data_IF_092845326127
#
_entry.id   IF_092845326127
#
_cell.length_a   1.000
_cell.length_b   1.000
_cell.length_c   1.000
_cell.angle_alpha   90.00
_cell.angle_beta   90.00
_cell.angle_gamma   90.00
#
_symmetry.space_group_name_H-M   'P 1'
#
loop_
_entity.id
_entity.type
_entity.pdbx_description
1 polymer ?
#
# COMPACT_ATOMS: atom_id res chain seq x y z
N UNK A 1 -7.25 28.74 -48.19
CA UNK A 1 -7.35 27.59 -47.81
C UNK A 1 -7.45 27.51 -45.95
N UNK A 2 -8.64 27.71 -45.33
CA UNK A 2 -8.65 27.72 -43.97
C UNK A 2 -8.92 26.13 -43.45
N UNK A 3 -8.19 25.66 -42.73
CA UNK A 3 -8.14 24.29 -42.27
C UNK A 3 -8.98 24.59 -40.61
N UNK A 4 -10.12 24.27 -40.77
CA UNK A 4 -10.75 24.53 -39.58
C UNK A 4 -9.99 23.27 -38.50
N UNK A 5 -9.91 23.68 -37.11
CA UNK A 5 -9.71 22.50 -36.10
C UNK A 5 -10.61 21.91 -35.83
N UNK A 6 -10.72 20.54 -35.85
CA UNK A 6 -11.61 19.63 -34.83
C UNK A 6 -11.44 19.26 -33.65
N UNK A 7 -12.16 20.07 -32.32
CA UNK A 7 -12.13 19.56 -31.55
C UNK A 7 -12.52 18.30 -31.13
N UNK A 8 -11.95 17.24 -31.50
CA UNK A 8 -12.09 15.31 -30.28
C UNK A 8 -12.24 16.02 -29.24
N UNK A 9 -13.76 14.97 -28.07
CA UNK A 9 -13.42 15.31 -26.84
C UNK A 9 -12.62 14.09 -26.81
N UNK A 10 -11.62 14.41 -25.36
CA UNK A 10 -10.89 13.31 -24.69
C UNK A 10 -12.46 12.61 -24.11
N UNK A 11 -12.34 11.29 -24.96
CA UNK A 11 -12.94 10.21 -23.99
C UNK A 11 -11.88 9.94 -22.59
N UNK A 12 -12.47 9.98 -21.30
CA UNK A 12 -12.01 10.06 -20.18
C UNK A 12 -12.06 7.94 -20.09
N UNK A 13 -10.74 7.56 -20.27
CA UNK A 13 -10.63 6.19 -19.70
C UNK A 13 -11.25 5.87 -18.49
N UNK A 14 -12.36 4.97 -18.68
CA UNK A 14 -13.03 4.50 -17.29
C UNK A 14 -11.77 3.83 -16.96
N UNK A 15 -11.11 4.36 -14.81
CA UNK A 15 -10.35 3.65 -14.32
C UNK A 15 -10.66 1.76 -14.37
N UNK A 16 -10.03 0.99 -14.49
CA UNK A 16 -10.18 -0.46 -14.75
C UNK A 16 -10.77 -0.54 -13.08
N UNK A 17 -12.03 -1.22 -12.97
CA UNK A 17 -12.73 -1.18 -11.28
C UNK A 17 -11.67 -2.88 -11.20
N UNK A 18 -11.36 -2.49 -10.27
CA UNK A 18 -10.42 -3.44 -9.23
C UNK A 18 -11.64 -3.96 -8.27
N UNK A 19 -11.52 -5.53 -8.60
CA UNK A 19 -12.33 -6.20 -7.34
C UNK A 19 -11.51 -6.26 -6.22
N UNK A 20 -11.35 -5.09 -5.61
CA UNK A 20 -10.64 -5.57 -4.34
C UNK A 20 -11.61 -5.16 -3.26
N UNK A 21 -10.87 -6.52 -2.06
CA UNK A 21 -12.04 -6.35 -0.61
C UNK A 21 -12.20 -5.12 -0.11
N UNK A 22 -13.08 -4.77 0.86
CA UNK A 22 -13.29 -3.48 0.72
C UNK A 22 -13.48 -4.22 2.52
N UNK A 23 -13.02 -5.33 2.68
CA UNK A 23 -13.08 -5.45 4.46
C UNK A 23 -11.79 -6.84 4.36
N UNK A 24 -11.02 -6.65 5.59
CA UNK A 24 -10.30 -8.05 5.76
C UNK A 24 -10.94 -9.15 5.79
N UNK A 25 -10.10 -10.17 5.31
CA UNK A 25 -10.96 -11.85 4.82
C UNK A 25 -11.06 -12.30 6.38
N UNK A 26 -12.09 -12.88 6.80
CA UNK A 26 -12.21 -13.58 8.25
C UNK A 26 -11.39 -14.71 8.25
N UNK A 27 -11.70 -14.83 9.72
CA UNK A 27 -10.93 -16.21 10.29
C UNK A 27 -9.03 -16.28 9.24
N UNK A 28 -8.48 -15.23 9.09
CA UNK A 28 -7.12 -15.39 8.67
C UNK A 28 -6.92 -15.93 6.91
N UNK A 29 -8.85 -15.76 6.37
CA UNK A 29 -8.56 -15.59 5.15
C UNK A 29 -8.12 -14.66 3.54
N UNK A 30 -7.22 -15.56 2.26
CA UNK A 30 -6.87 -14.39 1.24
C UNK A 30 -7.11 -13.35 0.74
N UNK A 31 -6.53 -12.79 0.71
CA UNK A 31 -6.49 -11.31 -0.21
C UNK A 31 -6.64 -11.45 -1.27
N UNK A 32 -7.31 -10.55 -2.32
CA UNK A 32 -6.70 -10.40 -3.58
C UNK A 32 -5.90 -9.32 -3.86
N UNK A 33 -4.45 -9.38 -4.76
CA UNK A 33 -3.96 -8.36 -4.86
C UNK A 33 -3.84 -7.74 -6.55
N UNK A 34 -3.91 -6.88 -6.75
CA UNK A 34 -3.91 -6.52 -7.99
C UNK A 34 -2.94 -6.95 -9.29
N UNK A 35 -1.96 -7.42 -8.29
CA UNK A 35 -0.67 -8.15 -9.73
C UNK A 35 -0.61 -9.35 -9.71
N UNK A 36 -0.73 -10.11 -8.97
CA UNK A 36 -0.95 -11.43 -8.76
C UNK A 36 -2.39 -12.52 -8.35
N UNK A 37 -3.11 -11.82 -7.94
CA UNK A 37 -4.58 -12.24 -7.56
C UNK A 37 -4.69 -13.19 -6.62
N UNK A 38 -5.16 -14.18 -6.29
CA UNK A 38 -5.38 -15.21 -5.60
C UNK A 38 -4.79 -16.83 -5.74
N UNK A 39 -3.78 -16.69 -6.95
CA UNK A 39 -3.22 -18.39 -7.47
C UNK A 39 -1.91 -18.54 -6.50
N UNK A 40 -1.46 -19.14 -5.97
CA UNK A 40 -0.45 -19.97 -4.64
C UNK A 40 -0.20 -18.89 -3.86
N UNK A 41 -1.38 -18.38 -3.08
CA UNK A 41 -1.16 -17.83 -2.33
C UNK A 41 -0.67 -18.72 -1.08
N UNK A 42 0.09 -18.36 -0.08
CA UNK A 42 0.59 -19.00 1.00
C UNK A 42 -0.29 -18.35 2.36
N UNK A 43 -0.10 -16.98 2.35
CA UNK A 43 -0.73 -16.37 3.54
C UNK A 43 -1.01 -14.89 3.07
N UNK A 44 -1.96 -14.34 4.21
CA UNK A 44 -2.41 -12.51 4.26
C UNK A 44 -2.31 -12.17 5.39
N UNK A 45 -2.05 -11.19 5.67
CA UNK A 45 -1.88 -10.00 6.54
C UNK A 45 -2.64 -9.06 6.37
N UNK A 46 -3.69 -8.88 7.29
CA UNK A 46 -4.75 -7.39 7.30
C UNK A 46 -5.04 -6.44 8.13
N UNK A 47 -4.91 -5.19 8.17
CA UNK A 47 -5.37 -4.17 9.11
C UNK A 47 -6.17 -3.57 8.63
N UNK A 48 -7.23 -3.41 9.15
CA UNK A 48 -8.67 -2.39 9.08
C UNK A 48 -9.32 -1.54 9.98
N UNK A 49 -9.23 0.05 10.17
CA UNK A 49 -9.87 0.42 11.23
C UNK A 49 -10.52 1.96 10.41
N UNK A 50 -11.15 2.52 10.79
CA UNK A 50 -11.81 4.01 10.58
C UNK A 50 -10.84 5.27 11.24
N UNK A 51 -10.56 6.07 9.69
CA UNK A 51 -9.76 7.08 9.95
C UNK A 51 -11.02 8.37 10.12
N UNK A 52 -10.98 9.13 11.10
CA UNK A 52 -11.84 10.73 10.80
C UNK A 52 -10.66 11.38 9.92
N UNK A 53 -11.18 11.13 8.86
CA UNK A 53 -10.70 12.01 7.59
C UNK A 53 -11.42 11.74 6.36
N UNK A 54 -11.08 12.55 4.94
CA UNK A 54 -11.80 12.50 4.09
C UNK A 54 -10.57 10.96 3.21
N UNK A 55 -10.91 10.19 1.69
CA UNK A 55 -9.83 9.70 1.37
C UNK A 55 -8.40 10.24 1.12
N UNK A 56 -8.74 11.21 0.76
CA UNK A 56 -7.55 12.27 0.00
C UNK A 56 -6.05 12.64 0.83
N UNK A 57 -6.66 13.60 1.81
CA UNK A 57 -5.87 13.38 3.17
C UNK A 57 -4.71 12.26 3.28
N UNK A 58 -5.97 11.29 3.66
CA UNK A 58 -4.95 9.55 4.09
C UNK A 58 -3.96 8.97 2.91
N UNK A 59 -4.51 9.46 1.73
CA UNK A 59 -3.98 9.19 0.70
C UNK A 59 -1.93 9.67 0.47
N UNK A 60 -2.49 11.17 0.43
CA UNK A 60 -1.02 11.92 0.70
C UNK A 60 -0.36 11.21 1.41
N UNK A 61 -0.92 10.94 2.94
CA UNK A 61 -0.09 10.75 4.02
C UNK A 61 0.61 9.60 3.65
N UNK A 62 -0.02 8.45 3.19
CA UNK A 62 0.20 6.99 2.89
C UNK A 62 1.14 7.00 1.69
N UNK A 63 1.34 8.17 0.74
CA UNK A 63 2.40 8.11 -0.32
C UNK A 63 3.42 8.91 0.25
N UNK A 64 3.68 9.92 1.18
CA UNK A 64 5.15 10.56 1.47
C UNK A 64 5.77 9.81 1.92
N UNK A 65 6.34 8.84 1.35
CA UNK A 65 7.43 7.98 1.75
C UNK A 65 9.02 8.97 2.13
N UNK A 66 9.03 10.09 1.46
CA UNK A 66 10.03 11.24 2.11
C UNK A 66 9.87 11.32 3.64
N UNK A 67 8.28 11.35 4.45
CA UNK A 67 8.12 11.44 5.29
C UNK A 67 7.76 10.68 6.12
N UNK A 68 7.56 9.45 5.90
CA UNK A 68 6.97 8.08 6.54
C UNK A 68 7.57 8.13 8.04
N UNK A 69 8.74 8.05 8.06
CA UNK A 69 9.58 7.93 9.38
C UNK A 69 8.92 8.87 10.61
N UNK A 70 7.97 10.27 10.18
CA UNK A 70 7.39 10.82 11.24
C UNK A 70 7.00 10.37 11.88
N UNK A 71 5.94 9.24 11.06
CA UNK A 71 4.50 9.03 12.11
C UNK A 71 5.17 7.09 12.24
N UNK A 72 5.41 6.73 11.33
CA UNK A 72 5.18 5.39 11.23
C UNK A 72 6.27 4.77 11.95
N UNK A 73 6.02 4.05 13.34
CA UNK A 73 6.89 3.05 14.05
C UNK A 73 7.40 2.33 13.52
N UNK A 74 7.05 1.32 12.64
CA UNK A 74 7.43 -0.16 12.59
C UNK A 74 8.91 0.25 10.99
N UNK A 75 8.58 1.35 10.15
CA UNK A 75 9.34 1.73 9.12
C UNK A 75 10.14 3.29 9.27
N UNK A 76 10.88 2.61 9.93
CA UNK A 76 11.71 4.02 10.20
C UNK A 76 12.51 4.95 9.88
N UNK A 77 12.84 4.14 8.32
CA UNK A 77 13.29 4.99 7.20
C UNK A 77 12.94 4.57 6.06
N UNK A 78 13.10 5.30 5.03
CA UNK A 78 12.29 5.33 3.58
C UNK A 78 13.51 5.10 2.54
N UNK A 79 14.63 5.06 1.75
CA UNK A 79 15.05 5.13 0.73
C UNK A 79 14.22 5.47 -0.71
N UNK A 80 14.48 6.57 -1.06
CA UNK A 80 13.14 6.61 -2.53
C UNK A 80 14.57 7.40 -3.42
N UNK A 81 14.34 8.00 -5.13
CA UNK A 81 15.33 8.63 -5.49
C UNK A 81 15.38 9.43 -5.57
N UNK A 82 16.47 10.53 -5.44
CA UNK A 82 16.74 11.98 -5.04
C UNK A 82 15.80 12.70 -5.70
N UNK A 83 15.23 12.75 -6.99
CA UNK A 83 14.34 13.69 -7.29
C UNK A 83 12.42 13.01 -6.33
N UNK A 84 12.59 12.57 -5.68
CA UNK A 84 11.30 12.69 -5.08
C UNK A 84 11.58 12.73 -3.51
N UNK A 85 10.65 14.27 -3.11
CA UNK A 85 10.74 14.83 -1.97
C UNK A 85 9.47 15.13 -0.91
N UNK A 86 8.22 14.69 -1.90
CA UNK A 86 6.42 14.37 -1.30
C UNK A 86 6.24 13.55 -2.25
N UNK A 87 4.61 13.35 -1.63
CA UNK A 87 3.87 12.60 -1.74
C UNK A 87 3.61 13.23 -3.15
N UNK A 88 3.64 14.20 -4.14
CA UNK A 88 3.16 14.43 -5.62
C UNK A 88 4.59 13.90 -6.45
N UNK A 89 5.52 13.34 -6.25
CA UNK A 89 6.42 13.00 -6.97
C UNK A 89 6.97 11.55 -7.02
N UNK A 90 6.17 11.15 -6.24
CA UNK A 90 5.83 9.49 -6.18
C UNK A 90 5.19 8.78 -7.98
N UNK A 91 5.85 8.02 -8.62
CA UNK A 91 5.33 7.54 -9.64
C UNK A 91 5.07 5.58 -9.89
N UNK A 92 4.29 5.00 -10.82
CA UNK A 92 4.31 3.81 -10.55
C UNK A 92 5.65 3.37 -11.24
N UNK A 93 6.13 2.43 -10.59
CA UNK A 93 7.54 1.38 -10.88
C UNK A 93 9.09 2.30 -10.36
N UNK A 94 8.40 3.24 -9.48
CA UNK A 94 9.28 4.26 -8.64
C UNK A 94 10.24 2.75 -7.26
N UNK A 95 11.36 2.55 -7.33
CA UNK A 95 11.98 1.91 -6.48
C UNK A 95 12.10 2.69 -4.74
N UNK A 96 11.88 1.59 -3.73
CA UNK A 96 11.92 2.09 -2.46
C UNK A 96 12.69 0.79 -1.54
N UNK A 97 13.61 1.35 -0.60
CA UNK A 97 14.05 0.49 0.57
C UNK A 97 13.85 0.77 1.44
N UNK A 98 12.49 -0.02 2.30
CA UNK A 98 11.90 0.29 3.81
C UNK A 98 12.75 -0.26 4.75
N UNK A 99 13.36 0.28 5.89
CA UNK A 99 13.77 -0.20 6.55
C UNK A 99 13.16 -0.49 7.85
N UNK A 100 13.14 -1.12 8.39
CA UNK A 100 12.07 -1.41 9.69
C UNK A 100 12.50 -2.33 10.86
N UNK A 101 12.47 -1.97 12.14
CA UNK A 101 12.56 -2.49 13.68
C UNK A 101 12.50 -4.02 13.29
N UNK A 102 11.93 -4.56 12.36
CA UNK A 102 11.68 -5.84 11.58
C UNK A 102 11.06 -7.26 12.61
N UNK A 103 10.45 -8.08 12.57
CA UNK A 103 9.45 -9.27 12.67
C UNK A 103 10.03 -10.15 14.18
N UNK A 104 11.42 -10.12 14.01
CA UNK A 104 12.03 -10.36 15.43
C UNK A 104 12.44 -9.55 16.36
N UNK A 105 12.17 -9.54 17.74
CA UNK A 105 12.52 -8.06 18.75
C UNK A 105 13.99 -8.04 18.49
N UNK A 106 14.06 -6.48 18.72
CA UNK A 106 15.79 -6.36 18.45
C UNK A 106 16.61 -6.64 17.15
N UNK A 107 15.85 -6.99 15.97
CA UNK A 107 16.28 -7.45 14.85
C UNK A 107 16.39 -6.85 13.55
N UNK A 108 16.76 -5.98 13.40
CA UNK A 108 15.99 -4.31 12.24
C UNK A 108 16.21 -5.62 11.16
N UNK A 109 15.33 -5.20 10.23
CA UNK A 109 15.43 -6.10 8.70
C UNK A 109 15.02 -4.88 7.47
N UNK A 110 15.18 -5.05 6.23
CA UNK A 110 15.07 -4.49 4.76
C UNK A 110 14.47 -5.22 4.05
N UNK A 111 13.47 -3.86 3.37
CA UNK A 111 12.53 -4.56 2.32
C UNK A 111 12.98 -3.66 1.25
N UNK A 112 13.27 -4.12 0.19
CA UNK A 112 13.11 -3.77 -1.64
C UNK A 112 11.67 -4.20 -1.65
N UNK A 113 11.15 -2.07 -2.19
CA UNK A 113 9.94 -2.50 -2.86
C UNK A 113 9.62 -2.10 -4.26
N UNK A 114 8.61 -1.64 -4.90
CA UNK A 114 8.40 -1.34 -5.51
C UNK A 114 6.72 -0.52 -6.19
N UNK A 115 6.79 0.50 -6.29
CA UNK A 115 5.21 1.09 -6.46
C UNK A 115 4.74 0.73 -7.99
N UNK A 116 3.60 -0.76 -7.76
CA UNK A 116 2.61 -1.18 -8.82
C UNK A 116 1.22 -0.22 -9.21
N UNK A 117 0.69 0.15 -8.18
CA UNK A 117 0.06 1.00 -8.58
C UNK A 117 -0.91 2.35 -7.85
N UNK A 118 -1.20 3.58 -8.08
CA UNK A 118 -1.53 4.64 -7.72
C UNK A 118 -2.29 4.83 -8.14
N UNK A 119 -3.74 5.06 -7.42
CA UNK A 119 -4.92 4.97 -8.27
C UNK A 119 -6.16 5.95 -7.19
N UNK A 120 -5.52 7.36 -7.02
CA UNK A 120 -6.30 8.48 -6.39
C UNK A 120 -7.98 8.04 -6.49
N UNK A 121 -7.84 8.27 -8.08
CA UNK A 121 -9.10 8.77 -8.55
C UNK A 121 -10.07 7.25 -8.43
N UNK A 122 -9.48 6.05 -7.93
CA UNK A 122 -10.39 4.97 -8.09
C UNK A 122 -11.56 5.28 -7.01
N UNK A 123 -12.52 4.25 -7.05
CA UNK A 123 -13.77 4.08 -6.48
C UNK A 123 -13.83 3.04 -5.67
N UNK A 124 -13.22 2.32 -4.77
CA UNK A 124 -12.40 3.14 -3.66
C UNK A 124 -10.91 3.85 -4.30
N UNK A 125 -10.15 4.85 -3.73
CA UNK A 125 -8.94 5.17 -3.81
C UNK A 125 -7.72 3.93 -3.41
N UNK A 126 -6.85 3.65 -3.87
CA UNK A 126 -6.15 2.82 -3.75
C UNK A 126 -4.97 3.01 -3.97
N UNK A 127 -3.21 2.52 -3.08
CA UNK A 127 -2.25 2.11 -3.75
C UNK A 127 -1.27 0.86 -3.38
N UNK A 128 -0.78 0.33 -4.41
CA UNK A 128 -0.34 -0.86 -4.29
C UNK A 128 1.31 -0.61 -4.20
N UNK A 129 2.09 -1.85 -3.43
CA UNK A 129 3.33 -1.53 -3.85
C UNK A 129 3.62 -3.42 -3.43
N UNK A 130 4.68 -4.03 -4.37
CA UNK A 130 5.35 -4.85 -4.26
C UNK A 130 6.73 -5.13 -3.82
N UNK A 131 7.40 -6.32 -3.08
CA UNK A 131 8.48 -6.84 -3.09
C UNK A 131 9.63 -7.21 -4.33
N UNK A 132 10.72 -6.27 -4.32
CA UNK A 132 11.17 -6.92 -5.23
C UNK A 132 12.20 -7.34 -4.71
N UNK A 133 12.49 -8.66 -5.02
CA UNK A 133 12.92 -9.51 -4.72
C UNK A 133 14.43 -9.81 -5.95
N UNK A 134 14.30 -9.06 -6.53
CA UNK A 134 15.02 -9.52 -8.32
C UNK A 134 14.47 -10.20 -8.65
N UNK A 135 15.12 -10.52 -10.16
CA UNK A 135 15.00 -11.52 -10.94
C UNK A 135 14.92 -12.78 -10.28
N UNK A 136 15.97 -13.36 -8.94
CA UNK A 136 16.01 -14.41 -8.40
C UNK A 136 14.97 -14.42 -7.54
N UNK A 137 15.34 -13.62 -6.36
CA UNK A 137 14.51 -13.79 -5.42
C UNK A 137 12.78 -13.69 -5.36
N UNK A 138 12.72 -12.96 -6.37
CA UNK A 138 11.07 -12.50 -6.79
C UNK A 138 10.62 -14.03 -7.56
N UNK A 139 11.32 -15.27 -7.73
CA UNK A 139 11.24 -16.19 -8.27
C UNK A 139 10.86 -17.38 -6.94
N UNK A 140 10.84 -17.11 -5.64
CA UNK A 140 11.35 -17.46 -4.45
C UNK A 140 10.11 -17.21 -3.66
N UNK A 141 9.82 -15.87 -3.93
CA UNK A 141 9.14 -14.99 -2.87
C UNK A 141 8.23 -14.07 -3.59
N UNK A 142 6.80 -14.32 -3.49
CA UNK A 142 6.44 -12.21 -3.89
C UNK A 142 5.48 -12.26 -2.64
N UNK A 143 5.48 -10.93 -2.70
CA UNK A 143 4.59 -10.14 -1.68
C UNK A 143 4.30 -8.79 -2.69
N UNK A 144 2.93 -8.79 -2.07
CA UNK A 144 2.19 -7.06 -2.76
C UNK A 144 1.59 -6.75 -1.50
N UNK A 145 1.52 -5.43 -1.35
CA UNK A 145 1.01 -4.37 -0.07
C UNK A 145 -0.11 -4.03 -0.80
N UNK A 146 -1.04 -3.85 -0.40
CA UNK A 146 -2.48 -3.02 -1.00
C UNK A 146 -3.10 -1.80 0.12
N UNK A 147 -3.12 -1.01 -0.03
CA UNK A 147 -3.92 0.19 1.19
C UNK A 147 -4.86 0.83 0.17
N UNK A 148 -6.02 0.52 0.95
CA UNK A 148 -7.13 0.89 0.40
C UNK A 148 -8.00 1.98 1.09
N UNK A 149 -8.99 3.07 0.74
CA UNK A 149 -9.54 4.00 1.34
C UNK A 149 -11.19 3.73 1.26
N UNK A 150 -11.89 3.40 1.71
CA UNK A 150 -13.50 3.22 1.53
C UNK A 150 -14.35 4.57 2.48
N UNK A 151 -14.85 5.38 1.86
CA UNK A 151 -15.55 6.30 2.31
C UNK A 151 -17.02 5.95 2.79
N UNK A 152 -16.93 6.27 4.40
CA UNK A 152 -18.02 6.15 4.83
C UNK A 152 -19.19 6.91 4.54
N UNK A 153 -18.64 7.91 4.23
CA UNK A 153 -19.19 9.53 4.80
C UNK A 153 -19.00 10.19 5.72
N UNK A 154 -19.37 11.54 5.82
CA UNK A 154 -19.55 12.20 7.31
C UNK A 154 -17.87 12.89 7.61
N UNK A 155 -17.25 12.12 6.62
CA UNK A 155 -15.56 12.49 7.12
C UNK A 155 -15.21 11.76 7.39
N UNK A 156 -15.66 10.39 7.36
CA UNK A 156 -15.23 9.13 8.10
C UNK A 156 -14.33 8.02 6.60
N UNK A 157 -13.12 7.70 6.41
CA UNK A 157 -12.83 6.91 5.77
C UNK A 157 -12.46 5.37 6.61
N UNK A 158 -13.02 4.11 5.86
CA UNK A 158 -12.14 2.56 6.32
C UNK A 158 -10.92 2.53 5.26
N UNK A 159 -9.94 2.67 6.14
CA UNK A 159 -8.97 1.98 5.94
C UNK A 159 -8.62 0.87 6.16
N UNK A 160 -8.45 0.11 4.85
CA UNK A 160 -7.92 -1.26 5.10
C UNK A 160 -6.42 -1.91 3.92
N UNK A 161 -6.04 -1.98 4.78
CA UNK A 161 -4.35 -2.55 4.29
C UNK A 161 -4.22 -3.84 4.76
N UNK A 162 -3.31 -4.69 3.46
CA UNK A 162 -3.19 -6.32 3.40
C UNK A 162 -1.86 -6.45 2.77
N UNK A 163 -0.89 -7.62 3.31
CA UNK A 163 -0.40 -8.17 2.69
C UNK A 163 -0.31 -9.21 1.92
N UNK A 164 -0.52 -9.76 0.98
CA UNK A 164 -0.36 -11.08 0.69
C UNK A 164 0.48 -11.95 -0.07
N UNK A 165 0.98 -12.87 0.44
CA UNK A 165 2.46 -13.53 0.59
C UNK A 165 2.52 -14.58 -0.84
N UNK A 166 3.28 -14.72 -1.37
CA UNK A 166 3.20 -15.76 -2.64
C UNK A 166 4.82 -17.11 -2.41
N UNK A 167 4.68 -17.95 -2.76
CA UNK A 167 5.27 -18.91 -3.40
C UNK A 167 6.03 -19.29 -2.30
N UNK A 168 6.85 -20.66 -1.85
CA UNK A 168 7.51 -21.00 -1.21
C UNK A 168 8.57 -20.34 -0.15
N UNK A 169 9.12 -19.61 -0.98
CA UNK A 169 9.88 -18.64 0.17
C UNK A 169 9.05 -17.84 1.41
N UNK A 170 7.17 -17.39 1.16
CA UNK A 170 6.89 -17.09 1.93
C UNK A 170 6.49 -17.75 3.24
N UNK A 171 7.04 -19.10 3.26
CA UNK A 171 7.31 -20.16 4.70
C UNK A 171 7.48 -19.58 5.52
N UNK A 172 9.07 -19.26 5.63
CA UNK A 172 9.71 -18.08 6.28
C UNK A 172 9.09 -17.12 7.07
N UNK A 173 8.38 -16.55 6.39
CA UNK A 173 7.31 -14.92 6.78
C UNK A 173 6.28 -15.65 7.55
N UNK A 174 5.55 -16.87 7.05
CA UNK A 174 4.28 -17.58 7.78
C UNK A 174 4.65 -17.45 9.03
N UNK A 175 5.88 -18.11 9.32
CA UNK A 175 6.36 -18.20 10.98
C UNK A 175 6.44 -17.02 11.71
N UNK A 176 6.74 -15.97 10.98
CA UNK A 176 6.54 -14.57 11.31
C UNK A 176 5.19 -14.14 11.37
N UNK A 177 3.79 -14.93 11.24
CA UNK A 177 2.78 -13.99 10.42
C UNK A 177 2.29 -13.06 11.79
N UNK A 178 2.19 -13.84 13.33
CA UNK A 178 1.60 -13.11 14.12
C UNK A 178 2.26 -11.15 14.50
N UNK A 179 3.38 -11.57 14.31
CA UNK A 179 4.06 -10.44 14.37
C UNK A 179 4.17 -9.36 13.23
N UNK A 180 3.66 -9.85 12.13
CA UNK A 180 3.99 -9.50 10.88
C UNK A 180 2.50 -8.49 10.99
N UNK A 181 1.90 -9.18 11.19
CA UNK A 181 -0.18 -9.05 11.40
C UNK A 181 -0.52 -7.71 12.50
N UNK A 182 0.08 -8.12 13.48
CA UNK A 182 1.17 -6.66 14.61
C UNK A 182 1.59 -5.52 14.24
N UNK A 183 2.59 -5.59 13.08
CA UNK A 183 2.89 -4.48 12.85
C UNK A 183 2.02 -3.65 11.36
N UNK A 184 1.06 -4.71 10.95
CA UNK A 184 0.07 -3.85 9.81
C UNK A 184 -0.99 -3.52 10.97
N UNK A 185 -1.29 -3.74 11.98
CA UNK A 185 -2.35 -3.26 12.82
C UNK A 185 -1.49 -1.75 13.35
N UNK A 186 -0.27 -1.76 13.82
CA UNK A 186 0.37 -0.76 14.51
C UNK A 186 0.56 0.18 13.79
N UNK A 187 0.86 -0.06 11.72
CA UNK A 187 1.08 0.86 11.23
C UNK A 187 -0.28 1.88 10.61
N UNK A 188 -1.14 0.90 11.14
CA UNK A 188 -2.58 1.08 10.70
C UNK A 188 -3.39 2.56 12.03
N UNK A 189 -2.63 1.97 13.38
CA UNK A 189 -2.79 2.99 14.18
C UNK A 189 -1.98 4.34 13.93
N UNK A 190 -0.86 3.96 13.64
CA UNK A 190 0.27 5.59 13.46
C UNK A 190 -0.71 6.19 12.28
N UNK A 191 -0.82 5.70 11.16
CA UNK A 191 -1.21 6.84 10.56
C UNK A 191 -2.83 6.92 10.35
N UNK A 192 -3.53 6.58 11.29
CA UNK A 192 -4.91 7.36 12.38
C UNK A 192 -4.25 8.15 13.06
N UNK A 193 -3.85 7.95 13.73
CA UNK A 193 -3.26 9.58 14.59
C UNK A 193 -2.46 10.31 13.79
N UNK A 194 -1.87 9.97 12.85
CA UNK A 194 -0.74 11.27 12.04
C UNK A 194 -1.93 12.05 11.39
N UNK A 195 -3.04 11.18 10.52
CA UNK A 195 -3.60 12.41 9.57
C UNK A 195 -4.76 12.36 10.70
N UNK A 196 -5.28 12.40 11.43
CA UNK A 196 -6.37 13.02 12.79
C UNK A 196 -5.65 14.24 13.48
N UNK A 197 -4.01 13.93 13.41
CA UNK A 197 -3.54 15.41 13.95
C UNK A 197 -3.53 16.45 13.02
N UNK A 198 -3.81 16.20 11.88
CA UNK A 198 -3.64 17.21 10.69
C UNK A 198 -4.72 17.90 10.53
N UNK A 199 -5.69 17.83 11.35
CA UNK A 199 -7.00 18.22 11.49
C UNK A 199 -7.64 19.21 11.94
N UNK A 200 -6.79 18.75 13.48
CA UNK A 200 -7.07 19.65 14.41
C UNK A 200 -6.01 21.02 14.15
#
# INVERSE_FOLDING_TARGET
MHLSSFLLPLLGTAAKAFNLPLNCAPNNGTMTTPTYGTTDVIFTVCAQITIHSCPLPIYDVLIDFPSYPAWNTFVYAVDVPSNVTSASDVYVGMPMTFYTTGLIPLVNSTSNEQITYLQPDAVPPFVAWRFDGGVLGGLVMQAEHVSLLNDLGGGETEYVSWETYYGVGALAVLALRGNLQKEFEDQATDLKARVESLED
#
